data_IF_098198911094
#
_entry.id   IF_098198911094
#
_cell.length_a   1.000
_cell.length_b   1.000
_cell.length_c   1.000
_cell.angle_alpha   90.00
_cell.angle_beta   90.00
_cell.angle_gamma   90.00
#
_symmetry.space_group_name_H-M   'P 1'
#
loop_
_entity.id
_entity.type
_entity.pdbx_description
1 polymer ?
#
# COMPACT_ATOMS: atom_id res chain seq x y z
N UNK A 1 -2.89 13.84 -16.10
CA UNK A 1 -3.23 12.90 -16.44
C UNK A 1 -2.93 11.38 -16.40
N UNK A 2 -1.63 10.60 -16.07
CA UNK A 2 -1.68 9.74 -15.23
C UNK A 2 -2.64 9.50 -14.34
N UNK A 3 -2.10 10.08 -13.05
CA UNK A 3 -3.49 9.78 -11.84
C UNK A 3 -4.88 9.78 -11.93
N UNK A 4 -5.10 10.75 -12.92
CA UNK A 4 -6.71 10.90 -13.57
C UNK A 4 -6.96 9.62 -14.25
N UNK A 5 -5.63 8.82 -15.07
CA UNK A 5 -6.39 7.74 -15.77
C UNK A 5 -6.31 6.43 -14.45
N UNK A 6 -6.12 6.61 -13.45
CA UNK A 6 -6.11 5.64 -12.20
C UNK A 6 -6.97 6.35 -11.70
N UNK A 7 -7.77 7.38 -11.21
CA UNK A 7 -8.99 7.85 -10.70
C UNK A 7 -10.09 7.08 -11.75
N UNK A 8 -9.92 7.22 -13.25
CA UNK A 8 -10.88 6.66 -13.97
C UNK A 8 -11.00 5.45 -13.69
N UNK A 9 -10.04 4.27 -13.44
CA UNK A 9 -9.96 3.22 -13.54
C UNK A 9 -10.38 2.44 -11.93
N UNK A 10 -10.46 3.25 -10.66
CA UNK A 10 -10.76 2.92 -9.44
C UNK A 10 -12.48 3.02 -9.74
N UNK A 11 -12.72 3.77 -10.81
CA UNK A 11 -14.60 3.84 -10.43
C UNK A 11 -14.95 3.55 -11.89
N UNK A 12 -14.01 3.07 -12.48
CA UNK A 12 -14.77 2.10 -13.33
C UNK A 12 -15.94 1.24 -13.20
N UNK A 13 -17.28 1.26 -13.47
CA UNK A 13 -18.21 0.53 -13.42
C UNK A 13 -18.32 -0.86 -14.26
N UNK A 14 -18.77 -1.99 -13.37
CA UNK A 14 -19.30 -3.20 -14.62
C UNK A 14 -20.48 -3.13 -14.66
N UNK A 15 -20.79 -3.03 -15.97
CA UNK A 15 -22.24 -3.34 -16.30
C UNK A 15 -22.45 -4.58 -17.38
N UNK A 16 -23.43 -4.88 -16.76
CA UNK A 16 -24.04 -6.32 -17.17
C UNK A 16 -24.24 -6.23 -18.97
N UNK A 17 -23.52 -7.23 -19.60
CA UNK A 17 -23.53 -6.89 -21.27
C UNK A 17 -24.05 -8.37 -22.00
N UNK A 18 -24.52 -8.45 -22.94
CA UNK A 18 -25.07 -9.44 -24.15
C UNK A 18 -24.29 -9.76 -24.75
N UNK A 19 -23.84 -10.95 -25.24
CA UNK A 19 -23.21 -11.53 -26.44
C UNK A 19 -22.14 -12.57 -25.78
N UNK A 20 -20.88 -12.58 -26.42
CA UNK A 20 -19.80 -13.31 -26.47
C UNK A 20 -18.85 -12.86 -25.18
N UNK A 21 -17.74 -13.42 -24.63
CA UNK A 21 -16.77 -12.77 -23.41
C UNK A 21 -16.06 -12.65 -24.29
N UNK A 22 -15.27 -11.54 -24.27
CA UNK A 22 -13.98 -11.12 -25.15
C UNK A 22 -13.09 -10.81 -24.04
N UNK A 23 -11.97 -10.35 -24.76
CA UNK A 23 -10.73 -10.21 -23.70
C UNK A 23 -10.97 -8.63 -23.06
N UNK A 24 -10.61 -8.59 -21.63
CA UNK A 24 -11.13 -7.39 -20.99
C UNK A 24 -12.37 -7.56 -20.27
N UNK A 25 -13.28 -7.97 -20.58
CA UNK A 25 -14.72 -8.41 -20.10
C UNK A 25 -14.31 -9.08 -18.52
N UNK A 26 -15.03 -9.34 -17.15
CA UNK A 26 -15.55 -9.88 -16.49
C UNK A 26 -16.51 -10.87 -16.55
N UNK A 27 -16.11 -12.02 -16.19
CA UNK A 27 -17.17 -13.14 -16.89
C UNK A 27 -16.99 -14.08 -15.55
N UNK A 28 -18.28 -13.68 -15.37
CA UNK A 28 -18.87 -14.40 -13.46
C UNK A 28 -19.23 -15.92 -13.86
N UNK A 29 -18.35 -16.44 -13.39
CA UNK A 29 -18.24 -18.11 -13.85
C UNK A 29 -18.34 -18.98 -12.93
N UNK A 30 -19.06 -20.19 -13.06
CA UNK A 30 -19.00 -21.42 -12.01
C UNK A 30 -17.83 -22.78 -12.63
N UNK A 31 -16.82 -23.16 -11.96
CA UNK A 31 -15.94 -24.14 -12.40
C UNK A 31 -15.94 -25.07 -11.89
N UNK A 32 -15.83 -26.12 -12.50
CA UNK A 32 -14.94 -27.69 -11.57
C UNK A 32 -14.29 -28.20 -11.97
N UNK A 33 -12.48 -28.63 -11.56
CA UNK A 33 -11.62 -28.84 -12.30
C UNK A 33 -11.64 -30.30 -11.75
N UNK A 34 -11.34 -31.18 -12.73
CA UNK A 34 -11.18 -32.60 -12.74
C UNK A 34 -10.08 -33.12 -13.09
N UNK A 35 -8.76 -34.22 -12.73
CA UNK A 35 -7.93 -34.73 -13.14
C UNK A 35 -8.32 -36.40 -13.17
N UNK A 36 -7.72 -37.03 -14.52
CA UNK A 36 -8.43 -38.04 -14.72
C UNK A 36 -9.63 -38.93 -14.04
N UNK A 37 -10.81 -37.86 -14.39
CA UNK A 37 -12.23 -38.13 -13.81
C UNK A 37 -12.20 -37.66 -12.82
N UNK A 38 -11.46 -37.52 -11.60
CA UNK A 38 -11.83 -37.08 -10.49
C UNK A 38 -11.72 -35.66 -9.98
N UNK A 39 -12.17 -34.92 -9.40
CA UNK A 39 -12.40 -33.48 -8.95
C UNK A 39 -11.03 -33.49 -8.18
N UNK A 40 -10.26 -32.39 -7.60
CA UNK A 40 -9.10 -32.12 -7.24
C UNK A 40 -9.78 -30.91 -5.98
N UNK A 41 -8.64 -31.08 -4.97
CA UNK A 41 -8.95 -29.79 -4.46
C UNK A 41 -8.62 -28.49 -4.96
N UNK A 42 -9.21 -27.42 -4.50
CA UNK A 42 -8.88 -25.78 -5.02
C UNK A 42 -9.56 -25.58 -6.90
N UNK A 43 -9.74 -26.87 -7.04
CA UNK A 43 -10.36 -26.73 -8.53
C UNK A 43 -11.74 -26.55 -8.83
N UNK A 44 -12.50 -26.18 -7.49
CA UNK A 44 -13.96 -25.45 -7.71
C UNK A 44 -14.72 -24.04 -7.71
N UNK A 45 -15.02 -23.41 -8.05
CA UNK A 45 -15.80 -21.98 -7.85
C UNK A 45 -17.13 -21.61 -8.03
N UNK A 46 -17.74 -21.12 -7.30
CA UNK A 46 -18.97 -20.79 -8.04
C UNK A 46 -19.22 -18.83 -7.80
N UNK A 47 -19.85 -18.55 -8.72
CA UNK A 47 -19.99 -17.02 -9.12
C UNK A 47 -18.94 -16.27 -8.86
N UNK A 48 -17.57 -16.98 -8.94
CA UNK A 48 -16.52 -16.37 -9.56
C UNK A 48 -16.48 -15.41 -10.26
N UNK A 49 -16.07 -14.13 -9.94
CA UNK A 49 -15.81 -12.75 -11.15
C UNK A 49 -13.89 -12.75 -11.66
N UNK A 50 -14.04 -13.24 -12.70
CA UNK A 50 -12.80 -13.98 -13.73
C UNK A 50 -12.63 -12.39 -14.50
N UNK A 51 -11.84 -11.38 -14.56
CA UNK A 51 -11.17 -10.52 -15.60
C UNK A 51 -10.42 -11.73 -16.66
N UNK A 52 -11.00 -11.33 -17.80
CA UNK A 52 -10.32 -11.85 -19.17
C UNK A 52 -9.36 -11.55 -19.49
N UNK A 53 -8.08 -11.96 -19.48
CA UNK A 53 -6.43 -10.91 -19.64
C UNK A 53 -6.01 -10.96 -18.31
N UNK A 54 -6.31 -11.17 -17.31
CA UNK A 54 -5.52 -10.89 -16.21
C UNK A 54 -4.53 -11.92 -15.68
N UNK A 55 -4.48 -13.21 -16.28
CA UNK A 55 -3.66 -14.30 -16.21
C UNK A 55 -3.60 -14.80 -14.38
N UNK A 56 -4.91 -14.23 -13.93
CA UNK A 56 -4.66 -14.74 -12.73
C UNK A 56 -5.19 -16.39 -12.75
N UNK A 57 -5.32 -16.99 -13.71
CA UNK A 57 -5.97 -18.45 -14.14
C UNK A 57 -4.62 -19.12 -14.62
N UNK A 58 -4.75 -20.31 -14.50
CA UNK A 58 -3.87 -20.68 -15.44
C UNK A 58 -3.63 -20.35 -16.84
N UNK A 59 -2.54 -20.60 -17.71
CA UNK A 59 -2.94 -20.31 -18.80
C UNK A 59 -3.24 -21.63 -19.97
N UNK A 60 -4.17 -20.88 -20.81
CA UNK A 60 -5.03 -21.22 -21.67
C UNK A 60 -6.48 -21.23 -20.83
N UNK A 61 -6.69 -21.11 -20.09
CA UNK A 61 -8.41 -20.92 -19.70
C UNK A 61 -8.67 -19.97 -20.02
N UNK A 62 -8.11 -18.55 -19.48
CA UNK A 62 -9.19 -17.39 -19.80
C UNK A 62 -9.08 -17.53 -21.69
N UNK A 63 -8.66 -17.49 -22.32
CA UNK A 63 -8.40 -17.82 -23.50
C UNK A 63 -9.94 -19.30 -24.00
N UNK A 64 -9.99 -19.85 -23.82
CA UNK A 64 -11.28 -20.82 -24.25
C UNK A 64 -12.21 -20.74 -23.52
N UNK A 65 -12.31 -19.26 -22.24
CA UNK A 65 -13.53 -18.26 -22.42
C UNK A 65 -13.86 -17.84 -22.78
N UNK A 66 -13.35 -17.04 -24.24
CA UNK A 66 -13.35 -16.10 -24.62
C UNK A 66 -14.48 -16.44 -25.45
N UNK A 67 -15.84 -16.10 -26.23
CA UNK A 67 -16.52 -17.05 -27.02
C UNK A 67 -17.43 -17.44 -26.77
N UNK A 68 -17.91 -17.72 -25.05
CA UNK A 68 -18.75 -18.35 -24.64
C UNK A 68 -19.81 -17.05 -24.44
N UNK A 69 -21.31 -17.46 -24.40
CA UNK A 69 -22.33 -16.99 -23.97
C UNK A 69 -22.76 -17.05 -22.91
N UNK A 70 -23.94 -16.29 -21.74
CA UNK A 70 -23.82 -16.30 -20.74
C UNK A 70 -25.10 -17.91 -20.43
N UNK A 71 -24.83 -18.44 -19.77
CA UNK A 71 -25.70 -19.59 -19.91
C UNK A 71 -24.98 -21.00 -20.34
N UNK A 72 -24.07 -20.52 -21.61
CA UNK A 72 -23.10 -21.16 -21.38
C UNK A 72 -22.04 -22.54 -20.73
N UNK A 73 -21.99 -23.73 -21.08
CA UNK A 73 -21.50 -24.80 -20.22
C UNK A 73 -20.40 -25.37 -21.33
N UNK A 74 -19.10 -25.42 -20.60
CA UNK A 74 -18.15 -26.13 -21.72
C UNK A 74 -16.76 -26.47 -20.70
N UNK A 75 -16.71 -27.62 -21.40
CA UNK A 75 -15.37 -28.72 -21.09
C UNK A 75 -13.85 -28.00 -21.63
N UNK A 76 -13.34 -27.33 -20.29
CA UNK A 76 -12.16 -26.72 -21.14
C UNK A 76 -10.70 -27.70 -20.72
N UNK A 77 -10.05 -27.65 -21.87
CA UNK A 77 -8.93 -28.74 -21.52
C UNK A 77 -7.90 -27.60 -21.67
N UNK A 78 -6.70 -27.88 -20.23
CA UNK A 78 -6.16 -27.10 -19.89
C UNK A 78 -4.77 -27.44 -19.19
N UNK A 79 -3.75 -27.33 -19.07
CA UNK A 79 -1.83 -28.11 -18.30
C UNK A 79 -1.81 -26.81 -17.33
N UNK A 80 -1.66 -27.41 -16.06
CA UNK A 80 -0.87 -26.66 -15.25
C UNK A 80 1.05 -26.46 -15.96
N UNK A 81 1.26 -24.71 -15.32
CA UNK A 81 2.62 -24.97 -15.39
C UNK A 81 3.49 -25.65 -14.76
N UNK A 82 4.72 -26.39 -15.06
CA UNK A 82 5.46 -26.80 -14.75
C UNK A 82 6.06 -26.60 -12.82
N UNK A 83 5.97 -25.42 -13.02
CA UNK A 83 6.69 -24.78 -11.51
C UNK A 83 5.54 -24.38 -11.00
N UNK A 84 4.07 -25.25 -11.08
CA UNK A 84 2.79 -24.51 -9.75
C UNK A 84 3.44 -25.69 -8.72
N UNK A 85 2.41 -24.56 -7.72
CA UNK A 85 2.99 -24.94 -5.87
C UNK A 85 2.85 -26.58 -5.52
N UNK A 86 1.75 -27.15 -6.46
CA UNK A 86 1.50 -28.86 -6.33
C UNK A 86 2.11 -29.53 -6.86
N UNK A 87 2.71 -30.14 -6.48
CA UNK A 87 3.37 -31.75 -7.30
C UNK A 87 2.61 -32.61 -7.98
N UNK A 88 1.77 -32.75 -7.33
CA UNK A 88 0.35 -33.49 -8.10
C UNK A 88 -0.52 -33.07 -9.03
N UNK A 89 -0.49 -31.29 -9.65
CA UNK A 89 -0.68 -30.87 -10.88
C UNK A 89 0.32 -30.25 -11.36
N UNK A 90 1.55 -30.13 -11.21
CA UNK A 90 2.54 -29.66 -12.52
C UNK A 90 2.62 -30.70 -13.43
N UNK A 91 2.49 -30.16 -14.52
CA UNK A 91 2.77 -30.19 -16.02
C UNK A 91 1.26 -31.26 -16.57
N UNK A 92 0.38 -31.50 -15.56
CA UNK A 92 -0.63 -31.91 -15.48
C UNK A 92 -1.87 -32.19 -16.39
N UNK A 93 -2.07 -32.41 -17.67
CA UNK A 93 -3.21 -31.71 -18.22
C UNK A 93 -4.56 -32.28 -17.40
N UNK A 94 -5.47 -31.00 -17.33
CA UNK A 94 -6.85 -31.22 -16.52
C UNK A 94 -7.85 -30.74 -17.28
N UNK A 95 -9.38 -31.18 -16.94
CA UNK A 95 -10.43 -30.75 -17.73
C UNK A 95 -11.12 -30.04 -16.46
N UNK A 96 -11.52 -28.56 -16.87
CA UNK A 96 -12.24 -27.99 -16.04
C UNK A 96 -13.88 -27.78 -16.85
N UNK A 97 -14.65 -28.21 -16.11
CA UNK A 97 -16.22 -27.51 -16.71
C UNK A 97 -16.45 -26.53 -16.16
N UNK A 98 -16.54 -25.39 -17.07
CA UNK A 98 -16.87 -23.93 -16.63
C UNK A 98 -18.46 -23.56 -17.21
N UNK A 99 -19.16 -23.09 -16.18
CA UNK A 99 -20.60 -22.64 -16.93
C UNK A 99 -20.07 -21.22 -16.68
N UNK A 100 -20.31 -20.24 -17.83
CA UNK A 100 -20.58 -18.61 -17.46
C UNK A 100 -22.04 -18.14 -17.09
N UNK A 101 -22.01 -17.81 -16.01
CA UNK A 101 -23.34 -17.13 -15.69
C UNK A 101 -23.86 -15.61 -15.96
N UNK A 102 -22.67 -14.73 -15.61
CA UNK A 102 -22.75 -13.20 -16.36
C UNK A 102 -21.30 -12.71 -17.08
N UNK A 103 -21.81 -11.97 -18.03
CA UNK A 103 -20.44 -11.04 -18.43
C UNK A 103 -21.07 -10.05 -18.67
N UNK A 104 -19.52 -9.13 -17.51
CA UNK A 104 -19.92 -7.93 -17.32
C UNK A 104 -18.62 -7.01 -18.39
N UNK A 105 -18.87 -5.83 -18.79
CA UNK A 105 -18.05 -5.45 -19.74
C UNK A 105 -17.89 -3.77 -18.38
N UNK A 106 -16.41 -3.73 -18.18
CA UNK A 106 -15.65 -2.62 -17.98
C UNK A 106 -16.12 -0.80 -18.61
N UNK A 107 -16.79 -0.15 -18.22
CA UNK A 107 -17.32 1.01 -18.87
C UNK A 107 -16.73 1.78 -18.23
N UNK A 108 -15.34 2.19 -18.42
CA UNK A 108 -14.56 3.56 -17.95
C UNK A 108 -15.52 4.54 -18.09
N UNK A 109 -16.11 5.23 -17.17
CA UNK A 109 -16.33 6.54 -16.64
C UNK A 109 -16.10 7.50 -17.58
N UNK A 110 -16.69 8.54 -17.78
CA UNK A 110 -16.54 9.48 -18.39
C UNK A 110 -16.46 10.44 -17.24
N UNK A 111 -15.65 11.45 -17.51
CA UNK A 111 -15.73 13.02 -16.69
C UNK A 111 -16.76 13.62 -17.11
N UNK A 112 -17.65 13.72 -15.94
CA UNK A 112 -19.49 13.73 -16.07
C UNK A 112 -19.56 14.51 -14.54
N UNK A 113 -21.00 15.04 -14.70
CA UNK A 113 -21.11 15.27 -13.22
C UNK A 113 -20.98 14.81 -12.15
N UNK A 114 -21.83 13.50 -12.55
CA UNK A 114 -22.05 12.02 -11.76
C UNK A 114 -20.34 11.43 -11.22
N UNK A 115 -19.46 11.58 -12.33
CA UNK A 115 -18.43 10.99 -11.64
C UNK A 115 -17.85 12.29 -11.16
N UNK A 116 -17.51 13.65 -10.96
CA UNK A 116 -17.59 14.29 -9.71
C UNK A 116 -18.20 14.50 -8.52
N UNK A 117 -19.59 14.31 -8.23
CA UNK A 117 -20.61 13.69 -7.39
C UNK A 117 -19.97 12.68 -6.39
N UNK A 118 -19.11 11.27 -7.54
CA UNK A 118 -19.09 10.29 -6.66
C UNK A 118 -17.44 10.22 -6.39
N UNK A 119 -16.69 11.04 -6.83
CA UNK A 119 -15.32 11.70 -6.05
C UNK A 119 -15.58 11.99 -4.43
N UNK A 120 -16.24 13.03 -4.29
CA UNK A 120 -16.60 13.63 -2.80
C UNK A 120 -16.14 14.64 -2.64
N UNK A 121 -14.88 15.08 -3.54
CA UNK A 121 -14.14 16.29 -3.44
C UNK A 121 -14.58 17.66 -3.42
N UNK A 122 -14.21 18.30 -1.93
CA UNK A 122 -14.27 19.43 -2.21
C UNK A 122 -14.24 20.21 -3.12
N UNK A 123 -15.02 21.01 -4.13
CA UNK A 123 -14.58 22.32 -4.85
C UNK A 123 -13.72 21.78 -5.98
N UNK A 124 -14.39 20.29 -6.06
CA UNK A 124 -13.94 19.61 -7.54
C UNK A 124 -15.53 18.91 -8.25
N UNK A 125 -15.51 19.44 -9.63
CA UNK A 125 -17.09 20.02 -10.05
C UNK A 125 -16.76 19.91 -11.44
N UNK A 126 -14.98 19.73 -12.04
CA UNK A 126 -15.13 19.70 -13.90
C UNK A 126 -13.41 19.19 -14.08
N UNK A 127 -13.11 18.52 -15.07
CA UNK A 127 -11.63 18.65 -15.13
C UNK A 127 -10.91 19.32 -15.28
N UNK A 128 -11.00 20.27 -15.14
CA UNK A 128 -10.29 21.68 -14.88
C UNK A 128 -9.96 21.66 -13.36
N UNK A 129 -10.89 21.70 -12.29
CA UNK A 129 -10.82 22.00 -11.01
C UNK A 129 -10.17 20.15 -10.81
N UNK A 130 -10.60 19.06 -11.26
CA UNK A 130 -9.75 17.66 -10.96
C UNK A 130 -8.14 18.13 -11.22
N UNK A 131 -7.97 18.47 -12.54
CA UNK A 131 -6.46 18.61 -12.87
C UNK A 131 -5.63 19.39 -11.33
N UNK A 132 -6.60 21.06 -11.38
CA UNK A 132 -5.62 21.54 -10.35
C UNK A 132 -5.84 21.05 -8.96
N UNK A 133 -6.45 20.45 -8.42
CA UNK A 133 -6.51 19.65 -7.12
C UNK A 133 -5.35 18.34 -7.54
N UNK A 134 -5.38 17.40 -8.37
CA UNK A 134 -4.49 16.11 -8.64
C UNK A 134 -3.44 17.13 -8.63
N UNK A 135 -2.74 18.11 -9.42
CA UNK A 135 -1.50 19.07 -9.69
C UNK A 135 -1.50 18.82 -8.34
N UNK A 136 -1.77 19.84 -7.76
CA UNK A 136 -1.73 20.38 -5.87
C UNK A 136 -1.22 19.11 -5.12
N UNK A 137 -2.02 18.34 -5.33
CA UNK A 137 -1.42 17.03 -4.14
C UNK A 137 -0.08 16.09 -4.54
N UNK A 138 0.11 16.44 -6.38
CA UNK A 138 1.48 15.92 -6.69
C UNK A 138 2.22 16.71 -6.21
N UNK A 139 1.79 17.72 -5.77
CA UNK A 139 3.55 19.37 -5.44
C UNK A 139 3.50 19.01 -4.37
N UNK A 140 2.47 18.99 -3.50
CA UNK A 140 2.75 18.66 -2.28
C UNK A 140 3.09 17.32 -1.37
N UNK A 141 3.08 16.45 -2.52
CA UNK A 141 4.07 15.29 -2.15
C UNK A 141 5.88 15.17 -2.58
N UNK A 142 5.77 15.73 -3.66
CA UNK A 142 6.73 16.13 -4.09
C UNK A 142 7.36 17.18 -3.16
N UNK A 143 7.52 18.16 -2.77
CA UNK A 143 7.65 18.97 -2.08
C UNK A 143 7.91 18.12 -0.75
N UNK A 144 7.03 17.57 0.33
CA UNK A 144 7.06 16.51 1.47
C UNK A 144 8.51 15.49 1.12
N UNK A 145 8.60 14.87 -0.30
CA UNK A 145 8.99 13.82 -0.71
C UNK A 145 10.92 14.57 -0.60
N UNK A 146 10.90 15.65 -1.45
CA UNK A 146 11.96 16.42 -1.45
C UNK A 146 12.89 17.57 -0.04
N UNK A 147 11.75 17.37 0.49
CA UNK A 147 12.15 18.01 2.03
C UNK A 147 12.62 16.85 3.06
N UNK A 148 11.79 15.44 3.05
CA UNK A 148 12.46 14.56 3.71
C UNK A 148 14.02 13.94 3.14
N UNK A 149 13.91 13.67 2.02
CA UNK A 149 15.25 13.65 1.10
C UNK A 149 16.25 14.25 1.82
N UNK A 150 16.04 16.10 2.04
CA UNK A 150 16.63 17.33 2.23
C UNK A 150 17.57 17.00 3.76
N UNK A 151 16.27 16.55 4.36
CA UNK A 151 16.38 16.48 5.75
C UNK A 151 17.59 14.99 6.54
N UNK A 152 17.49 13.97 5.68
CA UNK A 152 18.11 12.67 5.89
C UNK A 152 19.11 12.70 5.63
N UNK A 153 19.74 13.68 4.25
CA UNK A 153 21.00 14.07 3.28
C UNK A 153 21.68 14.90 5.05
N UNK A 154 20.77 15.91 5.50
CA UNK A 154 21.36 16.98 6.41
C UNK A 154 22.28 16.04 7.35
N UNK A 155 20.75 15.29 8.39
CA UNK A 155 21.29 14.53 9.06
C UNK A 155 22.79 13.34 8.96
N UNK A 156 22.33 12.93 7.47
CA UNK A 156 23.52 12.12 7.27
C UNK A 156 24.94 12.74 7.06
N UNK A 157 24.86 13.66 6.48
CA UNK A 157 26.05 14.51 7.04
C UNK A 157 26.42 15.25 8.15
N UNK A 158 25.81 15.55 8.73
CA UNK A 158 26.11 15.89 10.56
C UNK A 158 26.86 14.71 11.77
N UNK A 159 25.68 13.98 11.05
CA UNK A 159 26.15 12.42 11.44
C UNK A 159 27.78 12.06 11.71
N UNK A 160 28.35 12.27 10.26
CA UNK A 160 29.44 11.84 9.64
C UNK A 160 30.96 12.43 10.64
N UNK A 161 30.12 13.65 11.91
CA UNK A 161 31.15 14.12 12.52
C UNK A 161 31.00 14.14 13.99
N UNK A 162 29.75 13.07 13.90
CA UNK A 162 29.43 12.16 15.51
C UNK A 162 29.74 11.27 15.86
N UNK A 163 31.05 10.91 16.74
CA UNK A 163 31.80 10.34 17.63
C UNK A 163 30.57 9.64 18.81
N UNK A 164 30.03 8.12 18.74
CA UNK A 164 29.02 8.56 19.96
C UNK A 164 28.94 6.27 19.91
N UNK A 165 29.21 5.98 21.53
CA UNK A 165 28.97 4.64 21.07
C UNK A 165 27.58 4.35 21.28
N UNK A 166 26.98 3.19 20.79
CA UNK A 166 25.56 3.07 20.80
C UNK A 166 25.80 1.68 21.35
N UNK A 167 24.48 1.60 22.59
CA UNK A 167 24.62 -0.15 22.80
C UNK A 167 23.96 -0.67 21.71
N UNK A 168 24.19 -2.29 21.99
CA UNK A 168 23.17 -2.48 21.06
C UNK A 168 21.73 -2.90 21.09
N UNK A 169 21.90 -3.00 22.91
CA UNK A 169 20.05 -2.94 23.32
C UNK A 169 19.09 -1.77 22.44
N UNK A 170 19.71 -0.96 22.78
CA UNK A 170 19.45 0.83 21.62
C UNK A 170 18.80 0.01 19.96
N UNK A 171 19.67 -0.66 19.12
CA UNK A 171 19.69 -0.72 18.18
C UNK A 171 18.60 -2.14 18.04
N UNK A 172 18.28 -2.98 18.75
CA UNK A 172 17.83 -4.12 18.56
C UNK A 172 15.87 -3.64 18.82
N UNK A 173 15.85 -3.12 20.13
CA UNK A 173 14.56 -2.21 20.45
C UNK A 173 14.18 -1.24 19.16
N UNK A 174 15.22 -0.53 18.22
CA UNK A 174 14.93 0.10 17.05
C UNK A 174 14.50 -0.81 15.93
N UNK A 175 15.04 -1.97 16.13
CA UNK A 175 14.90 -2.88 15.09
C UNK A 175 13.30 -3.60 14.90
N UNK A 176 13.54 -3.77 16.40
CA UNK A 176 11.70 -4.61 16.62
C UNK A 176 11.26 -3.69 16.40
N UNK A 177 10.92 -2.17 16.62
CA UNK A 177 9.78 -0.91 16.06
C UNK A 177 10.12 -0.87 14.66
N UNK A 178 10.81 -0.73 13.68
CA UNK A 178 10.82 -1.24 12.56
C UNK A 178 10.25 -2.59 12.10
N UNK A 179 10.48 -3.69 12.59
CA UNK A 179 9.68 -5.05 12.25
C UNK A 179 8.41 -4.94 12.18
N UNK A 180 8.13 -4.05 13.59
CA UNK A 180 6.30 -3.95 13.81
C UNK A 180 5.38 -3.05 12.85
N UNK A 181 6.11 -1.84 12.42
CA UNK A 181 6.45 -1.04 11.10
C UNK A 181 5.33 -1.46 10.04
N UNK A 182 6.97 -3.03 9.77
CA UNK A 182 6.79 -3.59 8.36
C UNK A 182 5.62 -4.11 8.39
N UNK A 183 5.37 -5.02 9.60
CA UNK A 183 4.17 -6.05 10.07
C UNK A 183 2.59 -5.69 9.61
N UNK A 184 2.74 -4.09 10.32
CA UNK A 184 1.53 -2.96 9.85
C UNK A 184 1.45 -2.94 8.56
N UNK A 185 2.05 -2.89 8.56
CA UNK A 185 1.99 -2.25 6.61
C UNK A 185 1.76 -3.57 5.74
N UNK A 186 2.27 -4.98 6.29
CA UNK A 186 2.00 -6.25 4.92
C UNK A 186 0.64 -6.44 5.30
N UNK A 187 0.61 -6.40 6.83
CA UNK A 187 -1.22 -6.77 7.07
C UNK A 187 -2.03 -5.37 6.72
N UNK A 188 -2.35 -4.66 6.68
CA UNK A 188 -2.98 -3.56 5.47
C UNK A 188 -3.05 -4.28 3.82
N UNK A 189 -1.79 -4.80 3.34
CA UNK A 189 -1.98 -5.27 2.65
C UNK A 189 -2.63 -7.14 2.47
N UNK A 190 -2.89 -7.37 3.46
CA UNK A 190 -3.48 -8.67 3.82
C UNK A 190 -2.32 -9.99 4.18
N UNK A 191 -1.27 -9.55 4.25
CA UNK A 191 -0.02 -10.43 3.96
C UNK A 191 0.18 -10.69 4.98
N UNK A 192 0.47 -11.56 5.82
CA UNK A 192 1.34 -11.68 7.03
C UNK A 192 2.36 -12.39 7.10
N UNK A 193 3.10 -11.55 8.03
CA UNK A 193 4.83 -12.52 7.84
C UNK A 193 5.55 -13.76 7.58
N UNK A 194 4.56 -14.30 7.97
CA UNK A 194 4.62 -16.13 7.88
C UNK A 194 4.48 -16.61 6.42
N UNK A 195 3.71 -15.58 5.82
CA UNK A 195 3.67 -15.62 4.31
C UNK A 195 4.67 -15.11 3.13
N UNK A 196 5.14 -13.86 3.82
CA UNK A 196 5.78 -13.10 3.25
C UNK A 196 7.07 -13.54 3.87
N UNK A 197 7.66 -14.73 4.44
CA UNK A 197 8.79 -15.13 4.88
C UNK A 197 8.69 -16.34 3.78
N UNK A 198 7.38 -16.73 3.81
CA UNK A 198 7.32 -18.18 2.84
C UNK A 198 8.05 -18.04 0.92
N UNK A 199 7.31 -16.49 0.63
CA UNK A 199 7.24 -16.15 -0.64
C UNK A 199 9.05 -15.32 -1.02
N UNK A 200 9.59 -14.77 0.23
CA UNK A 200 10.95 -14.08 0.03
C UNK A 200 12.01 -15.47 0.18
N UNK A 201 11.55 -16.55 0.82
CA UNK A 201 12.40 -17.36 1.36
C UNK A 201 13.92 -16.81 2.40
N UNK A 202 12.94 -16.31 3.23
CA UNK A 202 13.50 -15.15 4.39
C UNK A 202 13.32 -15.98 5.65
N UNK A 203 14.16 -15.56 6.97
CA UNK A 203 13.44 -15.58 7.97
C UNK A 203 12.94 -14.04 8.59
N UNK A 204 12.86 -14.05 9.88
CA UNK A 204 12.71 -13.18 10.53
C UNK A 204 14.43 -13.10 11.30
N UNK A 205 15.18 -13.66 10.99
CA UNK A 205 16.44 -12.68 11.38
C UNK A 205 17.04 -12.17 10.07
N UNK A 206 16.83 -13.03 9.10
CA UNK A 206 17.16 -12.03 7.81
C UNK A 206 16.61 -10.79 7.54
N UNK A 207 15.40 -10.41 8.11
CA UNK A 207 14.85 -8.74 8.24
C UNK A 207 15.46 -8.15 8.58
N UNK A 208 15.33 -8.63 10.43
CA UNK A 208 16.00 -8.00 11.08
C UNK A 208 17.61 -7.12 10.70
N UNK A 209 18.11 -8.12 9.96
CA UNK A 209 19.42 -7.88 10.25
C UNK A 209 19.69 -6.69 8.45
N UNK A 210 18.70 -6.88 7.99
CA UNK A 210 18.41 -6.38 6.44
C UNK A 210 17.81 -4.35 7.59
N UNK A 211 17.58 -4.74 8.39
CA UNK A 211 17.02 -3.40 9.09
C UNK A 211 17.94 -2.68 10.35
N UNK A 212 18.88 -4.00 10.47
CA UNK A 212 19.56 -3.13 11.60
C UNK A 212 20.42 -2.02 11.16
N UNK A 213 21.35 -1.39 9.92
CA UNK A 213 21.90 -0.27 9.79
C UNK A 213 20.37 0.50 9.72
N UNK A 214 19.88 0.57 9.06
CA UNK A 214 18.94 1.71 9.68
C UNK A 214 18.52 1.72 10.93
N UNK A 215 18.10 0.55 11.61
CA UNK A 215 17.94 1.04 13.46
C UNK A 215 19.14 1.76 13.97
N UNK A 216 20.40 1.10 13.28
CA UNK A 216 21.41 2.38 14.13
C UNK A 216 21.78 3.71 13.67
N UNK A 217 20.80 3.68 12.21
CA UNK A 217 21.05 5.26 11.88
C UNK A 217 19.83 5.67 12.33
N UNK A 218 18.72 5.09 12.82
CA UNK A 218 17.71 5.81 13.47
C UNK A 218 18.09 6.31 14.92
N UNK A 219 18.59 5.91 15.57
CA UNK A 219 19.14 5.54 17.34
C UNK A 219 20.24 6.46 16.96
N UNK A 220 21.33 6.44 16.07
CA UNK A 220 22.30 7.62 16.05
C UNK A 220 21.66 9.17 15.74
N UNK A 221 20.89 9.20 14.66
CA UNK A 221 19.84 10.58 14.34
C UNK A 221 19.24 11.10 15.78
N UNK A 222 18.54 9.93 16.25
CA UNK A 222 17.61 10.15 17.96
C UNK A 222 18.94 11.49 18.80
N UNK A 223 20.12 10.27 19.06
CA UNK A 223 21.07 10.74 19.84
C UNK A 223 21.43 12.12 19.88
N UNK A 224 21.84 12.10 18.69
CA UNK A 224 22.36 13.62 17.68
C UNK A 224 21.52 13.99 17.85
N UNK A 225 20.76 14.81 17.62
CA UNK A 225 19.42 15.71 17.66
C UNK A 225 18.88 15.92 19.19
N UNK A 226 19.00 14.67 20.10
CA UNK A 226 18.58 15.22 21.90
C UNK A 226 19.76 16.04 22.36
N UNK A 227 21.05 15.87 21.72
CA UNK A 227 22.11 16.50 22.52
C UNK A 227 22.07 17.61 21.85
N UNK A 228 22.00 17.79 20.58
CA UNK A 228 21.58 19.50 19.80
C UNK A 228 20.38 20.57 20.14
N UNK A 229 19.63 19.64 20.87
CA UNK A 229 18.95 20.56 21.34
C UNK A 229 18.46 20.87 22.74
N UNK A 230 19.17 20.19 23.61
CA UNK A 230 20.19 20.88 24.57
C UNK A 230 21.30 21.78 24.78
N UNK A 231 21.99 21.33 23.88
CA UNK A 231 23.21 22.18 23.88
C UNK A 231 22.59 23.66 23.11
N UNK A 232 21.69 23.83 22.39
CA UNK A 232 21.03 25.10 21.68
C UNK A 232 20.13 25.76 22.49
N UNK A 233 19.59 24.33 23.58
CA UNK A 233 18.74 25.10 24.84
C UNK A 233 17.24 24.79 24.00
N UNK A 234 17.09 24.35 23.41
CA UNK A 234 15.41 24.18 22.77
C UNK A 234 15.15 23.69 23.41
N UNK A 235 13.38 24.48 23.88
CA UNK A 235 12.42 23.92 24.87
C UNK A 235 11.06 24.88 24.09
N UNK A 236 10.31 24.08 23.78
CA UNK A 236 9.14 24.28 23.71
C UNK A 236 7.83 24.42 25.05
N UNK A 237 7.31 25.78 24.54
CA UNK A 237 6.36 26.06 25.82
C UNK A 237 4.90 25.24 25.70
N UNK A 238 4.52 24.61 27.10
CA UNK A 238 3.17 23.62 27.20
C UNK A 238 2.42 24.64 26.13
N UNK A 239 2.21 25.95 26.47
CA UNK A 239 1.46 26.53 25.43
C UNK A 239 0.86 26.46 24.04
N UNK A 240 2.71 26.35 23.32
CA UNK A 240 3.07 25.99 22.21
C UNK A 240 2.75 24.83 21.87
N UNK A 241 2.79 23.78 22.63
CA UNK A 241 2.81 22.45 22.47
C UNK A 241 1.10 22.20 22.18
N UNK A 242 0.57 22.92 23.54
CA UNK A 242 -1.14 23.01 23.66
C UNK A 242 -1.71 23.30 21.96
N UNK A 243 -1.68 24.29 21.65
CA UNK A 243 -1.88 24.90 20.19
C UNK A 243 -1.85 24.07 19.23
N UNK A 244 -0.20 23.39 19.13
CA UNK A 244 0.04 22.70 18.06
C UNK A 244 -1.12 21.44 17.95
N UNK A 245 -1.50 20.69 19.43
CA UNK A 245 -1.94 19.73 19.12
C UNK A 245 -3.65 19.64 19.07
N UNK A 246 -4.37 20.95 19.19
CA UNK A 246 -5.45 21.53 19.00
C UNK A 246 -5.53 21.56 17.42
N UNK A 247 -4.53 22.05 16.87
CA UNK A 247 -4.14 22.20 15.51
C UNK A 247 -4.25 20.73 14.27
N UNK A 248 -3.57 19.85 14.93
CA UNK A 248 -3.85 18.50 14.82
C UNK A 248 -4.98 17.52 14.61
N UNK A 249 -5.77 18.09 16.45
CA UNK A 249 -7.22 17.24 16.46
C UNK A 249 -7.93 17.72 15.66
N UNK A 250 -7.62 19.18 15.09
CA UNK A 250 -8.69 19.38 14.00
C UNK A 250 -8.24 18.88 12.30
N UNK A 251 -7.36 18.60 12.30
CA UNK A 251 -6.94 17.95 10.96
C UNK A 251 -7.90 16.17 10.80
N UNK A 252 -7.25 15.58 12.11
CA UNK A 252 -8.02 14.62 12.70
C UNK A 252 -9.36 14.53 12.64
N UNK A 253 -10.20 15.62 12.89
CA UNK A 253 -11.74 15.73 13.62
C UNK A 253 -11.67 15.10 14.46
N UNK A 254 -11.02 15.12 15.57
CA UNK A 254 -10.53 15.00 16.76
C UNK A 254 -11.05 15.84 17.76
N UNK A 255 -11.76 15.51 18.94
CA UNK A 255 -11.33 16.64 20.57
C UNK A 255 -10.00 16.34 20.78
N UNK A 256 -9.48 17.40 21.42
CA UNK A 256 -8.12 17.31 21.40
C UNK A 256 -7.81 16.60 22.83
N UNK A 257 -8.89 16.29 23.85
CA UNK A 257 -8.15 15.56 25.08
C UNK A 257 -8.16 14.03 24.07
N UNK A 258 -9.34 13.57 23.58
CA UNK A 258 -8.97 11.98 23.04
C UNK A 258 -7.85 12.04 21.50
N UNK A 259 -7.31 12.74 20.63
CA UNK A 259 -6.16 13.31 20.44
C UNK A 259 -4.93 12.78 21.71
N UNK A 260 -5.02 13.35 22.08
CA UNK A 260 -4.19 13.74 23.32
C UNK A 260 -3.80 12.06 24.03
N UNK A 261 -4.76 11.59 24.60
CA UNK A 261 -4.76 10.35 24.54
C UNK A 261 -4.04 9.21 23.89
N UNK A 262 -4.59 9.05 22.91
CA UNK A 262 -3.92 8.70 21.32
C UNK A 262 -2.63 8.95 20.81
N UNK A 263 -2.36 9.58 21.44
CA UNK A 263 -0.73 10.12 20.14
C UNK A 263 0.02 10.31 21.31
N UNK A 264 -0.08 9.87 22.85
CA UNK A 264 1.14 9.91 23.96
C UNK A 264 1.40 10.93 24.45
N UNK A 265 0.01 11.95 24.72
CA UNK A 265 0.28 13.18 25.48
C UNK A 265 0.68 14.25 25.41
N UNK A 266 0.72 15.66 25.72
CA UNK A 266 1.19 16.74 25.52
C UNK A 266 2.59 16.76 25.33
N UNK A 267 3.17 15.56 26.03
CA UNK A 267 4.52 15.81 26.40
C UNK A 267 5.33 15.26 24.83
N UNK A 268 4.41 14.26 24.36
CA UNK A 268 5.17 13.56 23.14
C UNK A 268 5.03 14.77 22.07
N UNK A 269 3.63 15.36 21.84
CA UNK A 269 3.96 16.79 21.27
C UNK A 269 5.11 18.14 20.92
N UNK A 270 4.98 18.05 22.24
CA UNK A 270 6.46 19.15 22.93
C UNK A 270 7.51 18.43 22.14
N UNK A 271 7.94 17.01 22.58
CA UNK A 271 8.90 16.74 22.29
C UNK A 271 9.03 16.57 20.54
N UNK A 272 8.10 16.36 20.11
CA UNK A 272 8.19 16.26 18.32
C UNK A 272 8.23 17.44 17.86
N UNK A 273 7.68 18.73 18.38
CA UNK A 273 8.11 19.87 18.23
C UNK A 273 9.18 20.79 18.44
N UNK A 274 9.95 20.09 19.57
CA UNK A 274 11.49 20.29 19.79
C UNK A 274 12.59 20.01 18.68
N UNK A 275 12.36 18.60 18.27
CA UNK A 275 12.46 17.86 17.23
C UNK A 275 12.55 18.68 16.12
N UNK A 276 11.48 18.94 15.62
CA UNK A 276 11.39 20.17 14.04
C UNK A 276 12.48 21.24 14.25
N UNK A 277 12.11 21.68 15.69
CA UNK A 277 13.04 23.41 15.87
C UNK A 277 14.29 23.02 16.10
N UNK A 278 14.97 21.61 16.04
CA UNK A 278 16.39 21.35 16.07
C UNK A 278 16.64 20.90 14.29
N UNK A 279 15.89 20.83 13.39
CA UNK A 279 16.08 20.45 12.09
C UNK A 279 16.21 21.50 11.68
N UNK A 280 14.91 22.39 12.08
CA UNK A 280 14.77 23.55 11.41
C UNK A 280 16.20 24.38 11.50
N UNK A 281 16.74 24.66 12.76
CA UNK A 281 18.02 25.38 12.90
C UNK A 281 18.96 24.95 11.83
N UNK A 282 19.36 23.59 11.78
CA UNK A 282 19.83 22.53 10.95
C UNK A 282 19.54 23.35 9.99
N UNK A 283 18.51 23.03 9.32
CA UNK A 283 18.53 23.74 7.95
C UNK A 283 18.74 24.93 7.55
N UNK A 284 18.79 26.55 8.53
CA UNK A 284 19.47 27.65 8.55
C UNK A 284 20.67 27.77 8.85
N UNK A 285 21.38 26.85 9.31
CA UNK A 285 22.73 26.66 9.54
C UNK A 285 23.41 26.14 8.13
N UNK A 286 22.75 25.30 7.53
CA UNK A 286 23.06 25.10 6.22
C UNK A 286 23.10 26.02 4.84
N UNK A 287 22.05 27.11 5.36
CA UNK A 287 22.21 28.02 4.06
C UNK A 287 23.29 28.78 3.87
#
# INVERSE_FOLDING_TARGET
DHEIGHLLEEYTELVTKEGEVKNGDVAVIDFEGFKDGKPFDGGKGENYSLEIGSNTFIPGFEEQVIGMKTGEEKDLTVSFPEDYGVEDLKGQPVIFKVKVNEIKEKVTRELDKEFFEDLAMEGVHSKETLEKEVEKNIKAQKEADNENKYIDHLLEEVAKNVEVDIPQEMVDEETTRLLGRFEQQMAMQGISLDIYYQFTKSSEEDLRKQMDKEAYQNVLYRLMLEEIMNLEKIEVSQEEASKEAEELAKKYKMDKEDFLKQFGGLEMIQYDLEMHKVIDLLKELNK
#
